data_IF_158034468686
#
_entry.id   IF_158034468686
#
_cell.length_a   1.000
_cell.length_b   1.000
_cell.length_c   1.000
_cell.angle_alpha   90.00
_cell.angle_beta   90.00
_cell.angle_gamma   90.00
#
_symmetry.space_group_name_H-M   'P 1'
#
loop_
_entity.id
_entity.type
_entity.pdbx_description
1 polymer ?
#
# COMPACT_ATOMS: atom_id res chain seq x y z
N UNK A 1 4.13 10.45 -0.46
CA UNK A 1 2.81 9.65 0.08
C UNK A 1 2.20 9.38 -0.46
N UNK A 2 1.11 10.21 -1.36
CA UNK A 2 0.47 10.50 -2.41
C UNK A 2 0.73 8.87 -3.01
N UNK A 3 1.91 8.60 -4.00
CA UNK A 3 2.22 7.57 -4.28
C UNK A 3 1.67 6.18 -3.27
N UNK A 4 2.10 6.01 -2.91
CA UNK A 4 2.01 5.23 -1.63
C UNK A 4 0.31 4.52 -1.18
N UNK A 5 -0.42 5.55 -1.31
CA UNK A 5 -1.93 5.96 -0.82
C UNK A 5 -2.94 5.27 -2.16
N UNK A 6 -2.10 5.89 -2.77
CA UNK A 6 -2.89 5.28 -4.10
C UNK A 6 -2.64 4.02 -4.67
N UNK A 7 -1.64 3.02 -3.93
CA UNK A 7 -1.21 2.03 -4.83
C UNK A 7 -1.74 0.89 -3.22
N UNK A 8 -2.23 0.95 -2.38
CA UNK A 8 -2.84 0.15 -1.43
C UNK A 8 -4.59 0.04 -1.13
N UNK A 9 -4.65 -0.68 -0.50
CA UNK A 9 -6.58 -0.38 -0.14
C UNK A 9 -5.84 -0.53 1.46
N UNK A 10 -6.12 0.97 1.62
CA UNK A 10 -5.55 1.80 3.37
C UNK A 10 -6.46 1.57 3.91
N UNK A 11 -7.97 0.54 3.95
CA UNK A 11 -9.06 0.41 4.91
C UNK A 11 -8.35 -1.04 5.77
N UNK A 12 -7.85 -1.89 5.18
CA UNK A 12 -7.26 -3.43 5.37
C UNK A 12 -6.10 -3.31 6.65
N UNK A 13 -6.07 -4.37 7.20
CA UNK A 13 -4.90 -4.15 7.92
C UNK A 13 -4.33 -6.01 8.06
N UNK A 14 -4.82 -6.59 7.38
CA UNK A 14 -5.03 -8.52 7.16
C UNK A 14 -4.90 -8.86 5.99
N UNK A 15 -4.46 -7.95 5.11
CA UNK A 15 -3.82 -8.13 3.86
C UNK A 15 -3.90 -7.19 2.80
N UNK A 16 -3.66 -7.10 1.52
CA UNK A 16 -3.62 -6.68 0.41
C UNK A 16 -4.76 -7.32 -1.17
N UNK A 17 -5.62 -6.99 -1.58
CA UNK A 17 -6.22 -7.78 -2.45
C UNK A 17 -6.91 -9.15 -2.43
N UNK A 18 -6.26 -9.93 -2.81
CA UNK A 18 -6.35 -11.62 -2.78
C UNK A 18 -5.07 -11.80 -1.35
N UNK A 19 -4.18 -10.84 -1.30
CA UNK A 19 -3.16 -11.81 -0.74
C UNK A 19 -3.44 -11.38 0.64
N UNK A 20 -3.41 -12.66 1.90
CA UNK A 20 -4.01 -13.03 3.11
C UNK A 20 -2.71 -12.81 3.95
N UNK A 21 -2.94 -12.55 5.01
CA UNK A 21 -1.85 -12.39 6.30
C UNK A 21 -1.00 -10.91 6.58
N UNK A 22 -0.57 -11.12 7.25
CA UNK A 22 0.34 -10.01 8.24
C UNK A 22 1.75 -9.61 7.15
N UNK A 23 2.35 -10.36 6.57
CA UNK A 23 3.04 -10.02 5.49
C UNK A 23 2.57 -8.90 4.45
N UNK A 24 1.64 -9.04 4.23
CA UNK A 24 0.72 -8.09 3.00
C UNK A 24 0.25 -6.61 3.66
N UNK A 25 -0.01 -6.35 5.26
CA UNK A 25 -0.71 -5.72 5.50
C UNK A 25 0.28 -4.01 5.25
N UNK A 26 -0.93 -3.24 4.91
CA UNK A 26 -0.04 -2.10 4.75
C UNK A 26 0.38 -1.07 5.61
N UNK A 27 2.06 -0.76 5.38
CA UNK A 27 3.01 0.08 6.56
C UNK A 27 3.71 0.73 6.07
N UNK A 28 4.05 2.24 7.13
CA UNK A 28 4.86 3.03 6.40
C UNK A 28 5.83 2.20 7.50
N UNK A 29 7.01 2.63 7.67
CA UNK A 29 7.94 2.63 8.07
C UNK A 29 9.34 3.66 7.90
N UNK A 30 9.32 4.21 9.42
CA UNK A 30 9.91 5.62 9.22
C UNK A 30 11.42 5.70 10.02
N UNK A 31 12.48 6.32 9.10
CA UNK A 31 13.49 6.78 10.11
C UNK A 31 13.88 7.84 11.37
N UNK A 32 13.24 8.45 10.93
CA UNK A 32 12.95 9.51 11.44
C UNK A 32 11.63 10.79 11.60
N UNK A 33 11.85 11.84 12.73
CA UNK A 33 10.25 12.26 13.25
C UNK A 33 10.01 13.06 11.79
N UNK A 34 10.48 13.49 11.12
CA UNK A 34 10.12 14.70 9.67
C UNK A 34 9.89 13.11 9.18
N UNK A 35 10.14 12.50 8.42
CA UNK A 35 9.26 11.49 7.57
C UNK A 35 7.82 10.96 8.49
N UNK A 36 7.93 10.65 9.79
CA UNK A 36 7.05 10.49 10.58
C UNK A 36 5.96 11.38 10.38
N UNK A 37 6.16 12.85 10.77
CA UNK A 37 5.49 13.67 10.41
C UNK A 37 4.53 14.15 9.62
N UNK A 38 5.39 13.60 8.06
CA UNK A 38 4.76 13.66 6.60
C UNK A 38 3.61 12.60 6.23
N UNK A 39 3.92 11.46 7.20
CA UNK A 39 3.53 10.32 7.00
C UNK A 39 1.74 10.82 7.56
N UNK A 40 1.91 11.02 8.90
CA UNK A 40 0.56 11.33 9.88
C UNK A 40 -0.21 12.41 9.09
N UNK A 41 0.78 13.21 8.69
CA UNK A 41 -0.24 14.44 7.97
C UNK A 41 -0.95 14.43 6.91
N UNK A 42 -0.12 13.92 5.92
CA UNK A 42 -0.73 12.88 4.74
C UNK A 42 -1.92 12.31 5.34
N UNK A 43 -2.19 10.99 6.18
CA UNK A 43 -3.33 10.06 6.55
C UNK A 43 -4.30 10.98 7.01
N UNK A 44 -3.54 11.95 8.12
CA UNK A 44 -4.81 12.86 8.80
C UNK A 44 -5.59 13.84 7.23
N UNK A 45 -5.32 14.01 6.56
CA UNK A 45 -5.31 14.77 5.55
C UNK A 45 -6.60 14.08 4.51
N UNK A 46 -6.36 12.86 4.22
CA UNK A 46 -7.09 12.07 3.35
C UNK A 46 -7.80 11.95 4.44
N UNK A 47 -8.14 11.57 5.67
CA UNK A 47 -9.51 11.52 6.15
C UNK A 47 -10.24 12.66 6.38
N UNK A 48 -9.82 13.82 6.54
CA UNK A 48 -10.10 14.82 6.49
C UNK A 48 -11.11 15.33 5.35
N UNK A 49 -10.46 15.01 4.31
CA UNK A 49 -11.00 15.13 2.73
C UNK A 49 -11.88 14.51 2.62
N UNK A 50 -12.19 13.40 2.88
CA UNK A 50 -13.43 12.45 3.01
C UNK A 50 -12.69 11.51 1.81
N UNK A 51 -12.06 11.53 1.45
CA UNK A 51 -11.62 10.71 0.11
C UNK A 51 -10.91 9.07 0.80
N UNK A 52 -11.04 9.15 2.01
CA UNK A 52 -11.10 7.58 2.09
C UNK A 52 -11.69 7.04 3.61
N UNK A 53 -12.97 6.83 3.90
CA UNK A 53 -13.41 6.70 5.46
C UNK A 53 -12.77 5.88 6.64
N UNK A 54 -12.08 5.06 6.27
CA UNK A 54 -10.90 4.95 7.17
C UNK A 54 -9.37 4.68 6.80
N UNK A 55 -8.44 4.53 7.59
CA UNK A 55 -6.90 4.38 7.09
C UNK A 55 -6.96 3.89 8.32
N UNK A 56 -6.34 2.49 8.02
CA UNK A 56 -5.68 1.32 9.02
C UNK A 56 -4.17 1.08 8.70
N UNK A 57 -3.66 1.96 7.69
CA UNK A 57 -2.01 1.79 7.90
C UNK A 57 -1.11 2.34 8.84
N UNK A 58 -0.17 1.23 9.61
CA UNK A 58 0.64 1.37 10.17
C UNK A 58 1.47 2.56 10.19
N UNK A 59 2.16 3.79 10.96
CA UNK A 59 2.98 4.51 11.15
C UNK A 59 3.92 3.90 11.59
N UNK A 60 5.37 3.06 11.64
CA UNK A 60 6.14 3.05 12.92
C UNK A 60 7.96 3.06 12.33
N UNK A 61 8.87 2.57 13.51
CA UNK A 61 9.55 3.15 13.25
C UNK A 61 10.67 2.08 12.31
N UNK A 62 11.21 2.38 11.67
CA UNK A 62 12.10 1.19 10.82
C UNK A 62 12.57 0.11 11.50
N UNK A 63 13.24 -0.54 11.36
CA UNK A 63 14.04 -1.64 11.97
C UNK A 63 14.88 -2.25 10.73
N UNK A 64 15.67 -3.25 10.97
CA UNK A 64 16.83 -3.87 10.38
C UNK A 64 15.76 -4.39 8.71
N UNK A 65 16.39 -3.93 7.52
CA UNK A 65 15.45 -4.69 6.43
C UNK A 65 16.30 -5.41 5.68
N UNK A 66 15.98 -6.79 5.45
CA UNK A 66 16.67 -7.89 5.06
C UNK A 66 16.53 -8.16 3.57
N UNK A 67 17.56 -7.67 2.47
CA UNK A 67 16.93 -7.65 1.40
C UNK A 67 16.50 -9.24 0.77
N UNK A 68 14.94 -9.18 0.07
CA UNK A 68 14.91 -10.34 -0.56
C UNK A 68 15.25 -10.95 -1.08
N UNK A 69 15.52 -12.44 -1.99
CA UNK A 69 16.29 -13.19 -2.94
C UNK A 69 16.15 -12.35 -4.04
N UNK A 70 17.40 -12.77 -4.98
CA UNK A 70 17.84 -11.68 -6.14
C UNK A 70 16.46 -11.93 -7.18
N UNK A 71 15.84 -13.65 -6.80
CA UNK A 71 14.90 -14.11 -7.55
C UNK A 71 13.54 -13.11 -7.45
N UNK A 72 13.12 -12.46 -6.53
CA UNK A 72 12.30 -11.34 -6.10
C UNK A 72 12.54 -10.07 -6.55
N UNK A 73 13.68 -9.66 -6.93
CA UNK A 73 13.98 -8.23 -6.87
C UNK A 73 13.45 -8.17 -8.98
N UNK A 74 13.14 -6.88 -9.00
CA UNK A 74 12.48 -6.53 -10.31
C UNK A 74 11.58 -7.53 -10.73
N UNK A 75 10.65 -8.70 -9.74
CA UNK A 75 9.89 -9.32 -10.46
C UNK A 75 8.76 -8.96 -11.81
N UNK A 76 8.47 -8.24 -11.70
CA UNK A 76 7.38 -7.48 -12.23
C UNK A 76 8.07 -7.15 -13.85
N UNK A 77 8.81 -7.04 -13.97
CA UNK A 77 9.99 -6.73 -14.62
C UNK A 77 10.35 -8.01 -16.04
N UNK A 78 10.34 -8.72 -14.83
CA UNK A 78 11.48 -10.20 -15.34
C UNK A 78 10.19 -11.14 -15.60
N UNK A 79 9.15 -11.14 -15.44
CA UNK A 79 7.98 -12.00 -15.21
C UNK A 79 7.03 -11.07 -15.68
N UNK A 80 6.48 -10.42 -17.11
CA UNK A 80 5.71 -9.40 -17.40
C UNK A 80 4.22 -9.84 -17.44
N UNK A 81 3.90 -10.75 -18.40
CA UNK A 81 3.01 -12.04 -18.25
C UNK A 81 1.73 -12.45 -17.61
N UNK A 82 2.92 -13.26 -16.31
CA UNK A 82 2.61 -13.66 -15.32
C UNK A 82 1.94 -12.52 -13.87
N UNK A 83 2.51 -11.40 -13.87
CA UNK A 83 2.51 -10.42 -13.41
C UNK A 83 0.99 -9.53 -13.76
N UNK A 84 0.97 -9.58 -15.04
CA UNK A 84 -0.02 -8.69 -15.10
C UNK A 84 -1.41 -9.38 -14.90
N UNK A 85 -1.61 -10.67 -15.08
CA UNK A 85 -2.50 -11.93 -15.00
C UNK A 85 -2.39 -12.00 -13.52
N UNK A 86 -1.39 -12.12 -12.14
CA UNK A 86 -2.03 -12.05 -11.16
C UNK A 86 -2.75 -10.71 -11.12
N UNK A 87 -2.15 -9.60 -10.79
CA UNK A 87 -2.60 -8.60 -10.83
C UNK A 87 -4.03 -8.09 -10.93
N UNK A 88 -4.62 -8.40 -12.03
CA UNK A 88 -5.89 -8.64 -12.70
C UNK A 88 -6.18 -9.52 -11.83
N UNK A 89 -6.06 -10.68 -11.98
CA UNK A 89 -7.02 -11.92 -11.34
C UNK A 89 -7.18 -11.39 -9.86
N UNK A 90 -5.98 -10.98 -9.28
CA UNK A 90 -5.93 -10.61 -7.47
C UNK A 90 -7.03 -9.33 -7.21
N UNK A 91 -7.63 -8.64 -8.22
CA UNK A 91 -8.71 -8.00 -8.11
C UNK A 91 -8.31 -6.33 -8.10
N UNK A 92 -6.81 -5.95 -8.03
CA UNK A 92 -5.94 -4.94 -7.55
C UNK A 92 -6.56 -3.28 -8.31
N UNK A 93 -6.42 -3.62 -9.26
CA UNK A 93 -7.19 -2.78 -9.88
C UNK A 93 -8.83 -2.15 -10.11
N UNK A 94 -9.39 -3.14 -9.78
CA UNK A 94 -11.13 -2.93 -9.60
C UNK A 94 -11.06 -2.07 -8.11
N UNK A 95 -10.40 -2.98 -7.16
CA UNK A 95 -10.38 -2.25 -6.02
C UNK A 95 -9.75 -1.02 -5.55
N UNK A 96 -8.52 -0.51 -6.35
CA UNK A 96 -8.32 0.87 -6.15
C UNK A 96 -9.23 1.52 -6.90
N UNK A 97 -9.70 1.44 -8.37
CA UNK A 97 -10.74 2.08 -8.89
C UNK A 97 -12.43 2.59 -7.75
N UNK A 98 -12.89 1.39 -7.17
CA UNK A 98 -13.65 1.58 -6.44
C UNK A 98 -13.26 2.94 -5.18
N UNK A 99 -12.39 2.89 -4.69
CA UNK A 99 -11.71 3.63 -3.31
C UNK A 99 -11.23 5.35 -4.15
N UNK A 100 -11.22 5.38 -5.30
CA UNK A 100 -10.00 6.48 -5.34
C UNK A 100 -11.24 7.34 -6.92
N UNK A 101 -11.76 6.45 -7.32
CA UNK A 101 -12.48 6.76 -8.44
C UNK A 101 -14.06 6.88 -8.17
N UNK A 102 -14.42 7.02 -7.03
CA UNK A 102 -16.02 6.86 -6.56
C UNK A 102 -16.20 8.69 -6.04
N UNK A 103 -15.14 9.56 -6.29
CA UNK A 103 -14.94 11.01 -6.27
C UNK A 103 -14.14 11.82 -7.76
N UNK A 104 -14.90 11.57 -8.52
CA UNK A 104 -15.14 12.56 -9.62
C UNK A 104 -16.73 13.17 -9.21
#
# INVERSE_FOLDING_TARGET
MDVYFHNIDPTRDDGQFCDQGMQYRPIIFYEGESQKSLAEAYKQRLIDEDKVSSILVQIVPAKTFYPAEAYHQKYYQKNPLRYRFYRYSCGRDKRLKELWDSYD
#
